data_IF_414550893179
#
_entry.id   IF_414550893179
#
_cell.length_a   1.000
_cell.length_b   1.000
_cell.length_c   1.000
_cell.angle_alpha   90.00
_cell.angle_beta   90.00
_cell.angle_gamma   90.00
#
_symmetry.space_group_name_H-M   'P 1'
#
loop_
_entity.id
_entity.type
_entity.pdbx_description
1 polymer ?
#
# COMPACT_ATOMS: atom_id res chain seq x y z
N UNK A 1 -4.44 21.89 -17.46
CA UNK A 1 -5.13 21.11 -15.96
C UNK A 1 -3.38 20.70 -14.95
N UNK A 2 -3.36 21.16 -13.57
CA UNK A 2 -2.40 19.99 -13.46
C UNK A 2 -2.25 18.84 -13.07
N UNK A 3 -1.51 17.64 -13.76
CA UNK A 3 -1.21 16.43 -13.70
C UNK A 3 -1.94 15.46 -12.44
N UNK A 4 -1.69 16.16 -11.05
CA UNK A 4 -1.94 16.58 -9.97
C UNK A 4 -3.68 15.93 -9.77
N UNK A 5 -4.22 17.78 -10.36
CA UNK A 5 -5.87 17.90 -10.62
C UNK A 5 -6.64 16.70 -11.14
N UNK A 6 -5.85 16.76 -12.72
CA UNK A 6 -6.29 15.25 -13.28
C UNK A 6 -6.49 14.15 -12.38
N UNK A 7 -5.38 13.26 -11.90
CA UNK A 7 -5.31 12.56 -11.24
C UNK A 7 -6.68 12.02 -10.22
N UNK A 8 -6.46 13.56 -9.37
CA UNK A 8 -7.64 13.48 -8.43
C UNK A 8 -9.36 13.68 -9.06
N UNK A 9 -9.41 14.01 -10.00
CA UNK A 9 -10.85 14.21 -10.90
C UNK A 9 -11.37 12.52 -11.00
N UNK A 10 -10.42 11.98 -11.71
CA UNK A 10 -10.25 10.48 -12.06
C UNK A 10 -10.73 9.90 -11.28
N UNK A 11 -10.28 10.03 -10.01
CA UNK A 11 -10.90 8.81 -8.66
C UNK A 11 -12.16 9.33 -8.05
N UNK A 12 -12.19 10.71 -8.20
CA UNK A 12 -13.86 11.40 -7.84
C UNK A 12 -15.08 10.77 -8.93
N UNK A 13 -14.95 10.76 -10.52
CA UNK A 13 -15.44 10.20 -10.79
C UNK A 13 -15.48 8.63 -10.96
N UNK A 14 -14.96 7.80 -10.19
CA UNK A 14 -14.98 6.78 -9.79
C UNK A 14 -15.89 6.34 -8.69
N UNK A 15 -16.97 6.65 -8.03
CA UNK A 15 -17.09 6.51 -6.57
C UNK A 15 -17.35 5.02 -6.33
N UNK A 16 -17.95 4.14 -7.26
CA UNK A 16 -17.90 2.71 -6.64
C UNK A 16 -16.85 2.35 -6.64
N UNK A 17 -15.38 2.37 -7.29
CA UNK A 17 -14.31 1.94 -7.37
C UNK A 17 -13.56 2.36 -5.74
N UNK A 18 -13.68 3.45 -5.20
CA UNK A 18 -12.94 4.02 -4.10
C UNK A 18 -14.22 3.27 -2.65
N UNK A 19 -14.88 3.83 -3.05
CA UNK A 19 -16.41 2.76 -1.83
C UNK A 19 -16.44 1.47 -2.04
N UNK A 20 -16.04 0.72 -3.10
CA UNK A 20 -15.73 -1.01 -3.15
C UNK A 20 -14.83 -1.57 -2.03
N UNK A 21 -13.50 -0.82 -2.82
CA UNK A 21 -12.45 -1.07 -1.92
C UNK A 21 -12.35 -0.69 -0.64
N UNK A 22 -13.04 0.63 -0.16
CA UNK A 22 -12.82 0.84 1.57
C UNK A 22 -14.26 -0.47 2.30
N UNK A 23 -15.13 -0.98 1.33
CA UNK A 23 -16.17 -1.60 1.86
C UNK A 23 -15.04 -3.10 1.70
N UNK A 24 -14.22 -3.49 1.01
CA UNK A 24 -13.30 -4.68 1.13
C UNK A 24 -12.30 -4.52 2.19
N UNK A 25 -11.99 -3.27 2.27
CA UNK A 25 -10.93 -3.30 3.56
C UNK A 25 -11.53 -3.42 4.58
N UNK A 26 -12.80 -3.07 4.78
CA UNK A 26 -13.44 -2.98 6.01
C UNK A 26 -14.22 -4.18 6.52
N UNK A 27 -14.38 -4.88 5.71
CA UNK A 27 -14.75 -6.35 5.63
C UNK A 27 -13.56 -7.20 6.28
N UNK A 28 -12.75 -7.28 5.30
CA UNK A 28 -11.70 -8.14 5.61
C UNK A 28 -10.90 -7.65 6.82
N UNK A 29 -10.60 -6.37 7.51
CA UNK A 29 -10.33 -6.19 8.29
C UNK A 29 -11.10 -6.65 10.15
N UNK A 30 -12.51 -6.29 9.22
CA UNK A 30 -13.97 -7.02 10.51
C UNK A 30 -13.45 -8.37 10.59
N UNK A 31 -13.08 -9.22 9.82
CA UNK A 31 -13.22 -10.68 9.81
C UNK A 31 -11.46 -10.92 10.43
N UNK A 32 -10.74 -10.61 9.93
CA UNK A 32 -9.21 -10.24 11.14
C UNK A 32 -9.26 -9.73 12.30
N UNK A 33 -9.86 -9.29 12.45
CA UNK A 33 -9.95 -8.65 14.12
C UNK A 33 -11.10 -9.58 14.98
N UNK A 34 -11.77 -10.01 14.27
CA UNK A 34 -12.93 -11.69 14.91
C UNK A 34 -11.82 -12.02 15.09
N UNK A 35 -11.27 -13.03 14.52
CA UNK A 35 -10.34 -13.97 14.37
C UNK A 35 -8.75 -13.83 15.24
N UNK A 36 -8.27 -12.56 15.33
CA UNK A 36 -7.56 -12.37 16.49
C UNK A 36 -8.08 -12.20 17.92
N UNK A 37 -9.24 -11.24 17.85
CA UNK A 37 -9.86 -11.60 19.73
C UNK A 37 -10.06 -12.93 19.96
N UNK A 38 -10.62 -13.56 19.02
CA UNK A 38 -10.70 -15.25 19.34
C UNK A 38 -9.38 -16.03 20.12
N UNK A 39 -8.27 -15.73 19.14
CA UNK A 39 -7.20 -16.28 19.21
C UNK A 39 -6.26 -15.13 20.75
N UNK A 40 -6.44 -14.26 21.09
CA UNK A 40 -5.99 -13.93 21.85
C UNK A 40 -6.77 -14.59 23.48
N UNK A 41 -8.12 -14.11 23.03
CA UNK A 41 -9.04 -14.78 24.63
C UNK A 41 -8.73 -16.52 24.66
N UNK A 42 -7.92 -17.24 23.63
CA UNK A 42 -7.62 -18.48 24.03
C UNK A 42 -6.55 -18.85 24.29
N UNK A 43 -5.60 -17.39 23.81
CA UNK A 43 -4.37 -17.53 24.74
C UNK A 43 -3.98 -17.04 26.22
N UNK A 44 -4.86 -16.15 26.52
CA UNK A 44 -4.92 -15.50 28.24
C UNK A 44 -5.79 -16.38 28.82
N UNK A 45 -6.82 -17.45 28.41
CA UNK A 45 -7.48 -17.86 29.33
C UNK A 45 -8.32 -17.30 30.19
N UNK A 46 -9.23 -18.32 31.15
CA UNK A 46 -10.39 -17.46 31.81
C UNK A 46 -9.51 -16.51 32.92
N UNK A 47 -8.74 -16.68 33.61
CA UNK A 47 -7.60 -15.78 34.13
C UNK A 47 -7.56 -14.67 33.84
N UNK A 48 -7.45 -13.55 33.50
CA UNK A 48 -6.79 -12.04 33.36
C UNK A 48 -8.32 -10.79 33.92
N UNK A 49 -8.04 -10.18 34.72
CA UNK A 49 -8.82 -8.59 34.81
C UNK A 49 -7.64 -7.77 34.10
N UNK A 50 -7.35 -8.18 32.81
CA UNK A 50 -6.88 -7.45 32.17
C UNK A 50 -7.59 -6.72 31.34
N UNK A 51 -7.63 -5.07 31.78
CA UNK A 51 -9.02 -4.75 31.26
C UNK A 51 -8.60 -4.69 29.85
N UNK A 52 -9.34 -5.36 28.61
CA UNK A 52 -9.30 -5.94 27.38
C UNK A 52 -9.03 -4.34 26.63
N UNK A 53 -9.73 -3.47 27.29
CA UNK A 53 -9.22 -2.21 26.37
C UNK A 53 -8.31 -1.50 26.62
N UNK A 54 -7.23 -1.72 26.94
CA UNK A 54 -5.70 -1.07 27.49
C UNK A 54 -4.99 -1.67 26.74
N UNK A 55 -4.95 -3.58 26.70
CA UNK A 55 -3.80 -4.52 26.21
C UNK A 55 -2.72 -4.02 25.55
N UNK A 56 -3.40 -3.02 24.97
CA UNK A 56 -2.17 -2.43 23.43
C UNK A 56 -1.08 -1.08 24.12
N UNK A 57 -1.70 -0.59 25.36
CA UNK A 57 -1.06 0.66 25.65
C UNK A 57 -0.18 0.27 26.63
N UNK A 58 -0.22 -1.04 27.68
CA UNK A 58 0.22 -1.70 28.42
C UNK A 58 1.34 -2.56 27.53
N UNK A 59 1.56 -2.77 26.27
CA UNK A 59 1.92 -3.84 25.59
C UNK A 59 3.63 -3.41 25.52
N UNK A 60 4.42 -2.41 26.12
CA UNK A 60 5.92 -2.46 26.81
C UNK A 60 5.74 -3.09 27.83
N UNK A 61 4.77 -3.33 28.63
CA UNK A 61 4.73 -3.93 30.42
C UNK A 61 4.54 -5.48 30.24
N UNK A 62 3.85 -5.77 28.73
CA UNK A 62 3.34 -7.55 28.68
C UNK A 62 4.22 -7.79 27.80
N UNK A 63 4.99 -7.50 27.07
CA UNK A 63 6.18 -7.54 26.07
C UNK A 63 7.56 -7.89 26.80
N UNK A 64 7.04 -7.40 28.10
CA UNK A 64 8.39 -8.17 28.96
C UNK A 64 8.21 -9.48 29.68
N UNK A 65 6.97 -9.89 29.74
CA UNK A 65 6.65 -10.61 30.46
C UNK A 65 5.36 -12.24 29.53
N UNK A 66 5.76 -11.52 28.45
CA UNK A 66 4.93 -12.62 27.11
C UNK A 66 5.70 -12.53 26.21
N UNK A 67 6.56 -12.74 25.94
CA UNK A 67 6.88 -12.63 24.60
C UNK A 67 6.49 -13.52 23.38
N UNK A 68 5.82 -13.92 23.72
CA UNK A 68 5.03 -14.90 22.74
C UNK A 68 3.86 -13.88 21.52
N UNK A 69 2.94 -12.76 22.85
CA UNK A 69 2.26 -11.69 22.48
C UNK A 69 3.84 -10.67 21.31
N UNK A 70 5.05 -10.78 21.42
CA UNK A 70 5.46 -9.63 20.62
C UNK A 70 5.03 -10.46 19.04
N UNK A 71 5.65 -11.71 19.30
CA UNK A 71 5.78 -12.87 17.85
C UNK A 71 4.19 -12.56 17.32
N UNK A 72 3.37 -13.15 17.96
CA UNK A 72 2.03 -12.80 17.65
C UNK A 72 1.76 -11.47 16.81
N UNK A 73 2.18 -10.08 17.27
CA UNK A 73 2.09 -9.10 16.98
C UNK A 73 2.86 -8.81 15.93
N UNK A 74 3.94 -9.34 15.76
CA UNK A 74 4.76 -9.38 14.57
C UNK A 74 4.77 -9.70 13.41
N UNK A 75 3.76 -11.11 13.71
CA UNK A 75 3.64 -12.24 12.42
C UNK A 75 2.20 -11.51 11.79
N UNK A 76 1.10 -11.08 12.99
CA UNK A 76 -0.26 -10.16 12.35
C UNK A 76 -0.02 -9.01 11.69
N UNK A 77 1.14 -7.93 11.86
CA UNK A 77 1.46 -6.60 10.98
C UNK A 77 2.20 -6.89 10.13
N UNK A 78 2.91 -8.16 9.91
CA UNK A 78 3.97 -8.59 8.64
C UNK A 78 2.59 -9.54 7.82
N UNK A 79 1.80 -10.04 8.45
CA UNK A 79 0.63 -10.89 7.67
C UNK A 79 -0.22 -9.90 7.07
N UNK A 80 -0.43 -9.30 8.00
CA UNK A 80 -1.67 -7.97 7.46
C UNK A 80 -0.98 -7.30 5.89
N UNK A 81 0.16 -6.70 6.24
CA UNK A 81 0.65 -5.94 5.33
C UNK A 81 1.24 -7.01 4.36
N UNK A 82 2.08 -8.12 4.47
CA UNK A 82 1.88 -9.22 3.06
C UNK A 82 0.14 -8.87 2.21
N UNK A 83 -0.42 -9.75 3.21
CA UNK A 83 -1.99 -9.93 2.55
C UNK A 83 -2.52 -8.59 1.66
N UNK A 84 -2.05 -7.28 2.10
CA UNK A 84 -2.44 -5.69 1.43
C UNK A 84 -1.66 -6.07 0.04
N UNK A 85 -0.21 -6.14 0.28
CA UNK A 85 0.67 -6.31 -0.88
C UNK A 85 0.24 -7.19 -1.99
N UNK A 86 -0.27 -8.24 -1.50
CA UNK A 86 -0.68 -9.53 -2.35
C UNK A 86 -2.21 -9.03 -2.51
N UNK A 87 -3.31 -8.55 -2.41
CA UNK A 87 -4.88 -7.86 -2.91
C UNK A 87 -4.47 -6.71 -3.34
N UNK A 88 -3.53 -5.82 -2.96
CA UNK A 88 -3.17 -4.51 -3.98
C UNK A 88 -2.44 -5.11 -5.55
N UNK A 89 -1.55 -6.22 -5.64
CA UNK A 89 -1.24 -6.46 -6.40
C UNK A 89 -1.98 -7.09 -7.51
N UNK A 90 -2.99 -8.34 -6.86
CA UNK A 90 -4.22 -8.67 -7.55
C UNK A 90 -5.22 -7.90 -8.15
N UNK A 91 -5.50 -6.46 -7.36
CA UNK A 91 -6.38 -5.66 -8.00
C UNK A 91 -5.71 -5.11 -9.05
N UNK A 92 -4.33 -4.64 -8.98
CA UNK A 92 -3.71 -3.50 -10.04
C UNK A 92 -4.24 -3.30 -11.46
N UNK A 93 -4.35 -4.58 -12.16
CA UNK A 93 -4.96 -3.91 -13.24
C UNK A 93 -5.82 -3.70 -13.64
N UNK A 94 -7.22 -4.54 -12.30
CA UNK A 94 -8.42 -3.96 -12.68
C UNK A 94 -8.95 -2.33 -12.20
N UNK A 95 -7.87 -1.59 -11.38
CA UNK A 95 -7.49 -0.38 -10.40
C UNK A 95 -6.74 0.50 -11.75
N UNK A 96 -5.98 0.21 -12.89
CA UNK A 96 -5.50 0.95 -13.61
C UNK A 96 -6.66 1.04 -14.63
N UNK A 97 -6.95 -0.05 -15.14
CA UNK A 97 -7.85 -0.22 -16.70
C UNK A 97 -9.39 0.61 -16.28
N UNK A 98 -9.51 0.31 -14.78
CA UNK A 98 -10.79 1.68 -14.64
C UNK A 98 -10.38 2.62 -14.78
N UNK A 99 -9.29 3.44 -13.78
CA UNK A 99 -9.03 4.61 -14.15
C UNK A 99 -8.30 5.57 -15.32
N UNK A 100 -7.84 4.30 -15.92
CA UNK A 100 -7.53 4.47 -17.66
C UNK A 100 -8.68 5.28 -18.05
N UNK A 101 -9.67 4.44 -18.32
CA UNK A 101 -11.26 4.97 -18.90
C UNK A 101 -12.32 4.60 -18.64
N UNK A 102 -13.11 4.94 -18.69
CA UNK A 102 -14.37 4.47 -18.20
C UNK A 102 -14.95 3.17 -19.13
N UNK A 103 -15.03 1.99 -18.60
CA UNK A 103 -15.47 0.79 -19.07
C UNK A 103 -16.26 0.08 -18.37
N UNK A 104 -17.39 -1.08 -19.25
CA UNK A 104 -17.73 -1.69 -18.12
C UNK A 104 -17.44 -2.88 -17.28
N UNK A 105 -17.93 -3.47 -16.46
CA UNK A 105 -17.06 -4.02 -15.39
C UNK A 105 -16.62 -5.20 -15.84
N UNK A 106 -17.59 -5.85 -16.89
CA UNK A 106 -16.93 -7.15 -17.87
C UNK A 106 -16.11 -7.34 -18.48
N UNK A 107 -15.61 -5.76 -19.73
CA UNK A 107 -14.35 -5.81 -20.12
C UNK A 107 -13.26 -5.60 -19.35
N UNK A 108 -13.53 -4.57 -18.12
CA UNK A 108 -12.70 -4.58 -17.19
C UNK A 108 -12.15 -5.80 -16.30
N UNK A 109 -12.67 -7.02 -15.88
CA UNK A 109 -12.68 -8.12 -15.66
C UNK A 109 -11.71 -9.05 -16.36
N UNK A 110 -12.32 -9.19 -17.77
CA UNK A 110 -11.36 -10.08 -18.62
C UNK A 110 -10.04 -9.19 -18.69
N UNK A 111 -10.01 -8.03 -19.26
CA UNK A 111 -8.57 -7.33 -19.51
C UNK A 111 -7.68 -7.32 -18.11
N UNK A 112 -8.23 -7.25 -17.33
CA UNK A 112 -7.84 -7.17 -15.69
C UNK A 112 -6.89 -9.16 -15.53
N UNK A 113 -8.21 -10.15 -15.58
CA UNK A 113 -7.31 -11.31 -15.90
C UNK A 113 -6.34 -12.04 -16.85
N UNK A 114 -6.29 -11.30 -17.79
CA UNK A 114 -5.26 -11.38 -18.86
C UNK A 114 -3.98 -10.74 -18.67
N UNK A 115 -3.99 -10.13 -17.43
CA UNK A 115 -2.82 -8.87 -17.68
C UNK A 115 -2.15 -9.25 -15.93
N UNK A 116 -3.14 -10.16 -15.59
CA UNK A 116 -2.81 -10.35 -14.20
C UNK A 116 -1.47 -11.13 -14.21
N UNK A 117 -1.06 -12.23 -15.10
CA UNK A 117 0.26 -13.05 -14.93
C UNK A 117 1.72 -11.68 -14.90
N UNK A 118 1.22 -10.69 -15.66
CA UNK A 118 2.04 -10.05 -16.07
C UNK A 118 2.82 -8.94 -14.55
N UNK A 119 2.27 -8.61 -14.57
CA UNK A 119 1.37 -7.69 -13.08
C UNK A 119 2.45 -8.27 -12.12
N UNK A 120 2.13 -9.89 -12.05
CA UNK A 120 2.84 -10.30 -10.67
C UNK A 120 4.14 -10.60 -10.81
N UNK A 121 4.22 -10.96 -12.46
CA UNK A 121 5.86 -11.07 -12.86
C UNK A 121 6.84 -9.88 -12.39
N UNK A 122 6.24 -8.29 -13.06
CA UNK A 122 6.32 -7.24 -12.35
C UNK A 122 7.13 -7.03 -11.06
N UNK A 123 5.84 -7.08 -10.06
CA UNK A 123 5.54 -7.18 -9.39
C UNK A 123 6.58 -7.92 -8.16
N UNK A 124 7.14 -8.94 -9.00
CA UNK A 124 8.00 -10.23 -8.24
C UNK A 124 9.71 -9.30 -8.71
N UNK A 125 9.66 -8.91 -9.55
CA UNK A 125 10.83 -8.35 -10.29
C UNK A 125 11.00 -7.07 -9.44
N UNK A 126 10.32 -6.04 -8.69
CA UNK A 126 10.60 -4.98 -8.15
C UNK A 126 10.74 -5.52 -6.76
N UNK A 127 10.39 -6.41 -6.19
CA UNK A 127 11.01 -7.25 -4.62
C UNK A 127 12.54 -7.26 -4.83
N UNK A 128 13.14 -8.05 -5.59
CA UNK A 128 14.68 -7.68 -5.64
C UNK A 128 15.40 -6.18 -6.12
N UNK A 129 14.73 -5.32 -6.57
CA UNK A 129 15.59 -4.07 -6.98
C UNK A 129 14.95 -3.10 -5.58
N UNK A 130 13.69 -2.92 -5.30
CA UNK A 130 13.39 -2.46 -3.70
C UNK A 130 14.30 -3.07 -2.87
N UNK A 131 14.94 -4.55 -2.71
CA UNK A 131 15.76 -4.73 -1.67
C UNK A 131 17.35 -3.60 -1.76
N UNK A 132 17.70 -3.92 -3.05
CA UNK A 132 19.34 -3.18 -3.62
C UNK A 132 18.96 -1.95 -3.57
N UNK A 133 17.52 -1.17 -3.58
CA UNK A 133 17.66 0.02 -3.51
C UNK A 133 17.27 0.12 -1.77
N UNK A 134 16.95 -0.30 -1.14
CA UNK A 134 17.40 0.07 0.30
C UNK A 134 18.41 -0.52 1.10
N UNK A 135 19.10 -1.50 0.82
CA UNK A 135 20.71 -2.01 0.66
C UNK A 135 21.39 -0.87 0.74
N UNK A 136 21.44 -0.55 -0.60
CA UNK A 136 22.41 1.02 -1.14
C UNK A 136 22.04 1.77 0.01
N UNK A 137 20.93 2.43 -0.27
CA UNK A 137 20.26 3.37 0.70
C UNK A 137 20.84 3.64 1.88
N UNK A 138 20.40 2.22 3.13
CA UNK A 138 21.18 1.88 4.51
C UNK A 138 22.91 1.72 4.54
N UNK A 139 22.74 1.61 3.32
CA UNK A 139 24.89 1.03 3.68
C UNK A 139 25.39 3.10 3.30
N UNK A 140 24.67 3.30 2.29
CA UNK A 140 25.27 4.86 2.12
C UNK A 140 24.79 6.20 3.17
N UNK A 141 23.79 5.50 3.78
CA UNK A 141 23.36 6.41 5.39
C UNK A 141 24.09 6.38 6.49
N UNK A 142 24.75 4.72 6.99
CA UNK A 142 25.43 4.27 8.03
C UNK A 142 25.98 5.10 9.16
N UNK A 143 26.72 6.22 8.57
CA UNK A 143 27.43 7.02 9.49
C UNK A 143 26.38 8.17 9.69
N UNK A 144 25.61 8.37 9.29
CA UNK A 144 24.35 9.71 9.38
C UNK A 144 23.83 9.16 10.68
N UNK A 145 22.64 10.44 11.34
CA UNK A 145 22.22 10.06 12.86
C UNK A 145 20.97 9.18 12.39
N UNK A 146 20.41 8.03 13.44
CA UNK A 146 19.20 7.23 13.57
C UNK A 146 18.04 7.93 12.31
N UNK A 147 17.85 9.09 12.76
CA UNK A 147 16.57 9.37 12.21
C UNK A 147 16.72 9.71 10.56
N UNK A 148 17.99 10.47 10.45
CA UNK A 148 18.08 11.01 9.15
C UNK A 148 18.35 9.23 7.87
N UNK A 149 18.74 8.41 8.78
CA UNK A 149 18.65 6.75 7.97
C UNK A 149 17.71 6.21 7.72
N UNK A 150 16.54 6.64 8.89
CA UNK A 150 15.37 5.94 8.43
C UNK A 150 14.37 6.63 8.02
N UNK A 151 14.28 7.93 7.95
CA UNK A 151 14.24 9.19 6.63
C UNK A 151 14.07 8.79 5.61
N UNK A 152 15.59 8.32 4.66
CA UNK A 152 16.15 8.01 4.08
C UNK A 152 15.46 6.00 3.55
N UNK A 153 15.27 5.58 3.93
CA UNK A 153 14.77 4.11 3.73
C UNK A 153 13.60 4.55 3.66
N UNK A 154 13.02 5.16 4.55
CA UNK A 154 11.36 5.62 4.04
C UNK A 154 11.19 6.09 2.95
N UNK A 155 11.91 7.32 2.34
CA UNK A 155 11.96 7.47 1.13
C UNK A 155 12.28 6.87 0.14
N UNK A 156 13.22 5.74 0.21
CA UNK A 156 13.95 4.79 -0.98
C UNK A 156 12.64 3.61 -1.20
N UNK A 157 12.15 3.59 0.37
CA UNK A 157 10.58 2.79 0.29
C UNK A 157 9.72 3.34 -0.84
N UNK A 158 9.28 4.32 -0.42
CA UNK A 158 7.88 5.35 -1.75
C UNK A 158 8.56 5.50 -3.14
N UNK A 159 9.90 6.02 -2.97
CA UNK A 159 10.33 5.74 -4.45
C UNK A 159 10.10 4.39 -5.23
N UNK A 160 10.26 3.47 -4.56
CA UNK A 160 10.52 2.21 -4.93
C UNK A 160 8.95 1.78 -5.39
N UNK A 161 7.91 2.10 -4.29
CA UNK A 161 6.77 2.03 -4.86
C UNK A 161 5.93 2.80 -6.36
N UNK A 162 6.12 3.83 -6.26
CA UNK A 162 5.83 4.89 -7.46
C UNK A 162 6.78 4.30 -8.38
N UNK A 163 7.79 3.71 -8.54
CA UNK A 163 8.38 2.59 -9.60
C UNK A 163 7.39 1.68 -9.81
N UNK A 164 7.48 1.15 -9.15
CA UNK A 164 6.13 -0.29 -9.38
C UNK A 164 4.97 0.02 -9.67
N UNK A 165 4.08 1.15 -9.79
CA UNK A 165 2.52 1.89 -10.20
C UNK A 165 2.98 2.15 -11.72
N UNK A 166 4.10 2.89 -11.92
CA UNK A 166 4.64 3.46 -13.44
C UNK A 166 4.65 1.77 -14.35
N UNK A 167 5.31 0.94 -13.50
CA UNK A 167 6.12 0.20 -14.65
C UNK A 167 4.15 -0.63 -14.92
N UNK A 168 3.21 -0.84 -13.61
CA UNK A 168 2.16 -1.93 -13.57
C UNK A 168 1.36 -1.16 -15.08
N UNK A 169 1.54 0.17 -14.66
CA UNK A 169 0.87 0.95 -15.69
C UNK A 169 0.96 1.07 -17.08
N UNK A 170 2.30 1.40 -17.53
CA UNK A 170 2.93 1.27 -18.44
C UNK A 170 2.74 -0.29 -18.89
N UNK A 171 2.45 -1.53 -18.53
CA UNK A 171 2.55 -3.35 -19.05
C UNK A 171 0.98 -3.36 -19.04
N UNK A 172 0.52 -2.23 -17.99
CA UNK A 172 -1.25 -2.82 -18.52
C UNK A 172 -1.97 -1.93 -19.72
N UNK A 173 -1.55 -0.73 -19.48
CA UNK A 173 -2.07 -0.24 -20.63
C UNK A 173 -1.28 0.27 -22.09
N UNK A 174 -0.03 -0.03 -21.79
CA UNK A 174 0.68 0.10 -23.31
C UNK A 174 1.93 -1.03 -23.36
N UNK A 175 1.05 -2.43 -23.31
CA UNK A 175 2.01 -3.33 -23.24
C UNK A 175 3.59 -3.40 -23.50
N UNK A 176 4.59 -2.88 -22.77
CA UNK A 176 5.29 -2.86 -22.24
C UNK A 176 6.30 -4.32 -21.82
N UNK A 177 7.44 -4.58 -22.39
CA UNK A 177 7.49 -5.63 -22.58
C UNK A 177 7.87 -6.58 -21.45
N UNK A 178 5.79 -7.61 -21.14
CA UNK A 178 5.83 -8.24 -19.65
C UNK A 178 6.27 -8.84 -18.73
N UNK A 179 7.53 -9.44 -19.97
CA UNK A 179 8.32 -10.69 -19.18
C UNK A 179 9.72 -10.15 -18.36
N UNK A 180 10.04 -8.79 -18.84
CA UNK A 180 11.57 -8.34 -18.82
C UNK A 180 11.72 -7.79 -17.55
N UNK A 181 12.99 -8.03 -16.82
CA UNK A 181 13.17 -6.69 -15.70
C UNK A 181 13.88 -5.78 -16.22
N UNK A 182 14.02 -5.28 -17.57
CA UNK A 182 14.32 -4.24 -18.04
C UNK A 182 13.04 -3.35 -17.71
N UNK A 183 11.75 -4.14 -17.86
CA UNK A 183 10.88 -2.79 -17.61
C UNK A 183 10.51 -2.37 -16.35
N UNK A 184 10.51 -3.26 -15.50
CA UNK A 184 11.04 -2.82 -13.87
C UNK A 184 12.15 -1.53 -14.12
N UNK A 185 13.30 -2.01 -14.49
CA UNK A 185 14.00 -0.86 -14.20
C UNK A 185 13.88 0.14 -14.98
N UNK A 186 13.19 0.54 -16.16
CA UNK A 186 12.63 1.64 -16.92
C UNK A 186 11.84 2.10 -16.14
N UNK A 187 10.91 1.54 -15.73
CA UNK A 187 9.29 2.10 -14.73
C UNK A 187 10.49 2.81 -13.51
N UNK A 188 11.33 2.32 -13.00
CA UNK A 188 12.21 2.52 -12.15
C UNK A 188 13.02 4.20 -12.23
N UNK A 189 13.69 4.07 -13.89
CA UNK A 189 14.91 5.07 -13.90
C UNK A 189 13.23 6.56 -14.15
N UNK A 190 12.48 6.03 -15.04
CA UNK A 190 11.04 6.84 -15.51
C UNK A 190 10.69 7.59 -14.04
N UNK A 191 10.67 6.69 -12.90
CA UNK A 191 9.99 7.55 -11.38
C UNK A 191 10.42 8.67 -10.77
N UNK A 192 12.44 8.61 -11.14
CA UNK A 192 13.33 9.46 -10.81
C UNK A 192 13.57 10.08 -11.94
N UNK A 193 13.64 9.87 -12.83
CA UNK A 193 13.51 11.32 -13.77
C UNK A 193 12.50 12.27 -14.02
N UNK A 194 11.54 11.69 -13.53
CA UNK A 194 10.55 12.74 -13.43
C UNK A 194 9.96 13.16 -12.60
N UNK A 195 10.71 14.77 -12.15
CA UNK A 195 10.17 15.29 -10.59
C UNK A 195 8.38 15.79 -9.90
N UNK A 196 8.09 15.97 -11.09
CA UNK A 196 6.70 16.53 -10.94
C UNK A 196 5.71 15.11 -11.22
N UNK A 197 5.97 13.87 -11.43
CA UNK A 197 5.67 12.70 -11.04
C UNK A 197 6.10 12.51 -9.74
N UNK A 198 6.99 11.93 -9.44
CA UNK A 198 7.78 11.67 -8.62
C UNK A 198 7.39 12.07 -6.80
N UNK A 199 7.52 13.76 -7.02
CA UNK A 199 6.87 14.42 -5.75
C UNK A 199 5.70 14.19 -5.44
N UNK A 200 5.05 14.78 -6.15
CA UNK A 200 3.17 14.30 -5.72
C UNK A 200 2.84 12.88 -5.51
N UNK A 201 3.52 12.55 -6.21
CA UNK A 201 3.38 10.74 -5.67
C UNK A 201 3.79 9.70 -4.44
N UNK A 202 4.73 10.55 -4.22
CA UNK A 202 6.13 10.50 -2.67
C UNK A 202 5.43 11.00 -1.98
N UNK A 203 4.88 12.35 -1.76
CA UNK A 203 3.66 13.25 -1.06
C UNK A 203 2.56 12.36 -0.08
N UNK A 204 2.03 11.88 -1.42
CA UNK A 204 0.57 10.80 -0.88
C UNK A 204 1.16 9.65 -0.36
N UNK A 205 2.12 9.33 -0.72
CA UNK A 205 2.57 7.71 0.14
C UNK A 205 3.49 8.34 1.20
N UNK A 206 3.82 9.48 1.90
CA UNK A 206 3.54 9.59 3.02
C UNK A 206 2.75 10.09 4.03
N UNK A 207 1.62 11.03 3.22
CA UNK A 207 0.23 10.84 3.64
C UNK A 207 -0.97 9.73 3.83
N UNK A 208 -0.36 8.36 3.69
CA UNK A 208 -0.85 7.00 3.55
C UNK A 208 -0.38 6.83 4.43
N UNK A 209 1.18 6.66 4.82
CA UNK A 209 2.21 6.53 6.28
C UNK A 209 1.81 6.87 7.43
N UNK A 210 1.18 8.37 7.30
CA UNK A 210 0.81 8.93 7.78
C UNK A 210 -0.54 8.68 8.58
N UNK A 211 -1.59 8.31 7.84
CA UNK A 211 -3.00 7.95 8.22
C UNK A 211 -2.56 6.19 8.50
N UNK A 212 -2.22 5.56 8.17
CA UNK A 212 -1.45 4.13 8.62
C UNK A 212 -0.74 4.10 10.06
N UNK A 213 -0.14 5.32 10.16
CA UNK A 213 0.49 5.50 12.05
C UNK A 213 -0.57 5.90 12.40
N UNK A 214 -1.50 6.81 12.29
CA UNK A 214 -2.56 7.53 12.99
C UNK A 214 -3.41 5.96 13.17
N UNK A 215 -4.47 5.48 12.36
CA UNK A 215 -5.31 3.63 12.36
C UNK A 215 -4.45 3.30 13.61
N UNK A 216 -3.10 2.54 13.72
CA UNK A 216 -2.61 2.14 14.43
C UNK A 216 -2.55 2.71 15.92
N UNK A 217 -2.09 4.01 15.91
CA UNK A 217 -1.77 4.94 17.22
C UNK A 217 -3.45 4.88 18.02
N UNK A 218 -4.40 4.74 17.33
CA UNK A 218 -5.68 4.82 17.26
C UNK A 218 -6.38 3.71 17.91
N UNK A 219 -5.71 2.12 17.46
CA UNK A 219 -5.98 1.06 17.58
C UNK A 219 -5.32 0.99 18.92
N UNK A 220 -4.21 1.57 19.07
CA UNK A 220 -3.31 1.23 20.63
C UNK A 220 -3.73 2.19 21.56
N UNK A 221 -4.23 3.02 21.44
CA UNK A 221 -5.10 3.81 22.25
C UNK A 221 -6.46 3.92 22.88
N UNK A 222 -7.09 2.25 22.40
CA UNK A 222 -8.27 1.46 22.83
C UNK A 222 -9.47 2.64 21.80
N UNK A 223 -9.13 3.48 21.30
CA UNK A 223 -10.45 3.72 20.27
C UNK A 223 -11.15 2.77 19.51
N UNK A 224 -10.52 2.06 19.19
CA UNK A 224 -11.25 1.12 18.51
C UNK A 224 -12.86 0.18 19.06
N UNK A 225 -12.72 0.44 20.44
CA UNK A 225 -14.03 -0.59 21.29
C UNK A 225 -14.69 0.20 21.37
N UNK A 226 -14.60 1.94 21.40
CA UNK A 226 -15.55 2.83 21.37
C UNK A 226 -16.45 3.44 20.22
N UNK A 227 -15.75 3.27 19.54
CA UNK A 227 -16.58 3.23 18.01
C UNK A 227 -15.16 2.27 16.77
N UNK A 228 -15.10 1.20 15.72
CA UNK A 228 -14.23 1.32 14.95
C UNK A 228 -14.46 2.25 13.52
N UNK A 229 -15.13 3.56 13.35
CA UNK A 229 -15.69 4.43 12.47
C UNK A 229 -14.44 5.29 12.16
N UNK A 230 -14.08 5.73 13.14
CA UNK A 230 -12.42 6.95 13.25
C UNK A 230 -11.57 6.17 11.86
N UNK A 231 -11.23 4.78 11.96
CA UNK A 231 -10.28 4.48 11.47
C UNK A 231 -11.18 3.67 10.20
N UNK A 232 -11.79 3.56 10.26
CA UNK A 232 -12.78 3.23 8.82
C UNK A 232 -12.46 4.04 8.10
N UNK A 233 -12.96 5.02 8.03
CA UNK A 233 -13.13 6.73 7.55
C UNK A 233 -11.34 7.20 7.41
N UNK A 234 -10.20 7.05 8.26
CA UNK A 234 -9.22 6.80 7.74
C UNK A 234 -8.49 5.84 7.02
N UNK A 235 -9.32 4.94 6.63
CA UNK A 235 -8.63 3.87 5.77
C UNK A 235 -9.30 4.20 4.31
N UNK A 236 -10.64 5.01 4.48
CA UNK A 236 -11.24 5.27 3.35
C UNK A 236 -10.43 6.58 2.61
N UNK A 237 -9.75 7.29 3.20
CA UNK A 237 -8.67 8.45 2.88
C UNK A 237 -7.63 8.16 2.76
N UNK A 238 -6.90 6.84 3.13
CA UNK A 238 -5.98 5.82 2.55
C UNK A 238 -6.44 5.19 1.07
N UNK A 239 -7.58 4.91 0.95
CA UNK A 239 -7.89 3.91 -0.31
C UNK A 239 -8.02 5.88 -1.20
N UNK A 240 -8.19 6.49 -1.03
CA UNK A 240 -8.43 7.82 -1.89
C UNK A 240 -6.95 7.99 -2.33
N UNK A 241 -6.21 7.91 -1.39
CA UNK A 241 -5.09 8.65 -1.45
C UNK A 241 -4.41 7.52 -2.59
N UNK A 242 -4.30 6.18 -2.35
CA UNK A 242 -3.54 5.39 -3.08
C UNK A 242 -4.06 5.07 -4.40
N UNK A 243 -5.58 5.47 -4.60
CA UNK A 243 -6.29 5.26 -6.14
C UNK A 243 -5.71 6.81 -6.56
N UNK A 244 -5.27 7.99 -5.96
CA UNK A 244 -5.14 9.26 -6.85
C UNK A 244 -3.56 9.26 -7.08
N UNK A 245 -2.75 8.50 -6.64
CA UNK A 245 -1.47 8.06 -6.21
C UNK A 245 -1.53 7.19 -8.38
N UNK A 246 -1.77 6.38 -8.59
CA UNK A 246 -2.26 5.75 -9.51
C UNK A 246 -2.67 6.28 -10.97
N UNK A 247 -3.63 7.44 -10.43
CA UNK A 247 -4.41 7.98 -11.39
C UNK A 247 -2.83 9.24 -11.89
N UNK A 248 -2.59 9.94 -10.93
CA UNK A 248 -1.76 10.53 -11.83
C UNK A 248 -0.79 10.01 -13.16
N UNK A 249 -0.31 8.46 -12.05
CA UNK A 249 0.61 7.88 -13.07
C UNK A 249 0.12 7.34 -14.40
N UNK A 250 -1.18 7.07 -14.17
CA UNK A 250 -1.96 6.65 -15.81
C UNK A 250 -2.20 8.12 -16.08
N UNK A 251 -2.26 9.15 -15.74
CA UNK A 251 -2.41 10.44 -16.37
C UNK A 251 -0.94 10.94 -16.99
N UNK A 252 0.39 10.75 -16.30
CA UNK A 252 1.58 10.49 -16.73
C UNK A 252 1.52 9.81 -18.32
N UNK A 253 1.40 9.16 -17.94
CA UNK A 253 1.43 7.89 -19.04
C UNK A 253 0.79 8.12 -20.55
N UNK A 254 -0.40 8.81 -19.80
CA UNK A 254 -1.20 9.07 -21.08
C UNK A 254 -0.67 10.17 -21.45
N UNK A 255 0.00 11.24 -21.26
CA UNK A 255 0.49 12.46 -21.56
C UNK A 255 1.72 12.15 -22.47
N UNK A 256 2.36 10.96 -22.01
CA UNK A 256 4.22 10.99 -22.61
C UNK A 256 3.86 9.43 -22.02
N UNK A 257 3.78 8.86 -23.14
CA UNK A 257 3.85 6.92 -23.51
C UNK A 257 5.46 6.48 -23.48
N UNK A 258 5.10 4.91 -22.81
CA UNK A 258 6.37 4.89 -22.54
C UNK A 258 7.27 4.26 -23.83
N UNK A 259 8.40 4.17 -24.15
CA UNK A 259 8.80 3.94 -25.41
C UNK A 259 8.36 2.65 -26.12
N UNK A 260 8.04 2.34 -27.04
CA UNK A 260 7.61 0.72 -27.05
C UNK A 260 8.99 -0.02 -27.13
N UNK A 261 9.05 -1.10 -26.67
CA UNK A 261 10.06 -1.80 -26.68
C UNK A 261 9.99 -3.09 -28.16
#
# INVERSE_FOLDING_TARGET
MSRVLGGLFRVLRAPGLWLGLWLGVTAVAGLVGIHMRAVVAATLGPFTALDLDHVLFNTFDVVRDHPALVSELIVSVVGSATLGALVWTLLAPLLIARLAQPRSWSELGGRAFSRLPTVLVQSLWHLPLRLLLLLVVGLSTRTLPPLVTWSALGLAWLVAGVALDATRVAVVEHDAAPWHIRSAWRGLVRAVRRPGLLGPCVLLGIGQLALTATILWLALAGFGHASPWPARLLALLGVGLGLWRIAIIVQDAADDPPAAA
#
